data_IF_484867659878
#
_entry.id   IF_484867659878
#
_cell.length_a   1.000
_cell.length_b   1.000
_cell.length_c   1.000
_cell.angle_alpha   90.00
_cell.angle_beta   90.00
_cell.angle_gamma   90.00
#
_symmetry.space_group_name_H-M   'P 1'
#
loop_
_entity.id
_entity.type
_entity.pdbx_description
1 polymer ?
#
# COMPACT_ATOMS: atom_id res chain seq x y z
N UNK A 1 -40.10 24.36 17.79
CA UNK A 1 -40.15 22.92 16.66
C UNK A 1 -38.92 22.85 15.42
N UNK A 2 -38.51 24.06 15.26
CA UNK A 2 -37.32 24.04 14.23
C UNK A 2 -35.76 23.53 14.71
N UNK A 3 -35.91 23.59 16.07
CA UNK A 3 -34.78 23.25 16.54
C UNK A 3 -34.62 21.49 16.64
N UNK A 4 -35.93 20.43 16.73
CA UNK A 4 -36.25 19.40 16.36
C UNK A 4 -35.57 18.95 15.26
N UNK A 5 -36.11 19.52 14.03
CA UNK A 5 -35.59 19.65 12.43
C UNK A 5 -34.16 19.26 12.30
N UNK A 6 -33.58 20.59 12.92
CA UNK A 6 -31.93 20.83 12.57
C UNK A 6 -31.13 19.99 13.46
N UNK A 7 -31.87 19.37 14.89
CA UNK A 7 -31.11 18.15 15.31
C UNK A 7 -30.91 17.02 14.79
N UNK A 8 -32.63 16.89 14.19
CA UNK A 8 -31.88 15.38 13.04
C UNK A 8 -31.63 15.10 11.91
N UNK A 9 -31.24 16.80 10.80
CA UNK A 9 -30.17 16.71 10.11
C UNK A 9 -29.31 16.86 9.94
N UNK A 10 -28.56 17.35 11.39
CA UNK A 10 -27.45 17.18 11.80
C UNK A 10 -26.81 15.89 12.15
N UNK A 11 -27.74 15.04 12.50
CA UNK A 11 -27.16 13.77 12.89
C UNK A 11 -27.58 12.95 11.60
N UNK A 12 -28.49 13.37 10.71
CA UNK A 12 -28.35 12.61 9.37
C UNK A 12 -27.09 12.86 8.31
N UNK A 13 -26.57 13.97 8.78
CA UNK A 13 -25.39 14.06 8.23
C UNK A 13 -24.27 13.60 8.58
N UNK A 14 -24.01 13.71 9.66
CA UNK A 14 -23.01 12.57 10.40
C UNK A 14 -23.14 11.76 10.39
N UNK A 15 -24.35 10.74 10.10
CA UNK A 15 -24.68 9.41 10.10
C UNK A 15 -24.07 9.24 8.59
N UNK A 16 -24.53 10.51 7.43
CA UNK A 16 -23.98 10.16 6.01
C UNK A 16 -22.58 10.27 6.00
N UNK A 17 -21.62 11.00 6.31
CA UNK A 17 -20.17 11.12 7.13
C UNK A 17 -19.96 9.78 7.18
N UNK A 18 -20.15 9.44 8.28
CA UNK A 18 -19.25 8.14 9.07
C UNK A 18 -19.45 7.12 7.95
N UNK A 19 -20.86 6.99 7.31
CA UNK A 19 -21.09 5.42 6.30
C UNK A 19 -20.53 5.86 4.99
N UNK A 20 -20.20 7.07 4.39
CA UNK A 20 -19.26 7.26 4.00
C UNK A 20 -17.52 6.96 4.00
N UNK A 21 -17.19 7.56 5.06
CA UNK A 21 -16.14 6.97 5.17
C UNK A 21 -15.06 5.32 5.71
N UNK A 22 -16.40 4.89 6.14
CA UNK A 22 -16.09 3.66 6.36
C UNK A 22 -16.41 2.55 4.68
N UNK A 23 -16.87 3.29 4.15
CA UNK A 23 -16.94 2.64 2.65
C UNK A 23 -15.84 3.14 1.29
N UNK A 24 -15.35 4.06 2.13
CA UNK A 24 -13.86 4.52 1.01
C UNK A 24 -13.25 3.05 1.51
N UNK A 25 -12.99 3.18 2.94
CA UNK A 25 -12.06 2.43 3.72
C UNK A 25 -12.15 1.17 3.26
N UNK A 26 -13.21 0.61 2.89
CA UNK A 26 -13.54 -0.52 2.18
C UNK A 26 -13.08 -0.76 1.33
N UNK A 27 -13.72 0.06 0.43
CA UNK A 27 -13.29 0.03 -0.93
C UNK A 27 -11.12 0.17 -0.98
N UNK A 28 -10.71 0.59 -0.52
CA UNK A 28 -9.58 1.12 -0.55
C UNK A 28 -8.50 -0.30 0.00
N UNK A 29 -9.69 -0.58 1.06
CA UNK A 29 -8.90 -2.13 1.77
C UNK A 29 -9.27 -3.20 0.87
N UNK A 30 -10.01 -3.15 0.14
CA UNK A 30 -9.64 -4.24 -1.16
C UNK A 30 -9.31 -3.76 -2.25
N UNK A 31 -9.04 -2.97 -2.67
CA UNK A 31 -7.98 -2.62 -3.27
C UNK A 31 -6.39 -2.90 -3.35
N UNK A 32 -6.08 -2.96 -1.98
CA UNK A 32 -4.27 -3.14 -1.46
C UNK A 32 -4.86 -4.74 -1.19
N UNK A 33 -5.89 -5.22 -0.96
CA UNK A 33 -6.16 -6.68 -1.16
C UNK A 33 -5.92 -7.25 -2.11
N UNK A 34 -6.26 -6.65 -3.76
CA UNK A 34 -6.31 -7.71 -4.57
C UNK A 34 -5.00 -8.45 -4.36
N UNK A 35 -5.72 -9.83 -5.24
CA UNK A 35 -4.74 -11.17 -5.02
C UNK A 35 -4.10 -11.18 -6.56
N UNK A 36 -2.62 -11.49 -6.46
CA UNK A 36 -2.19 -11.67 -7.76
C UNK A 36 -1.46 -12.93 -7.66
N UNK A 37 -0.94 -13.67 -9.16
CA UNK A 37 -0.41 -14.95 -9.38
C UNK A 37 0.43 -14.44 -9.91
N UNK A 38 1.95 -15.20 -9.57
CA UNK A 38 3.51 -15.15 -10.12
C UNK A 38 2.76 -16.32 -11.55
N UNK A 39 2.87 -16.46 -12.19
CA UNK A 39 3.00 -17.79 -13.61
C UNK A 39 4.48 -18.53 -13.26
N UNK A 40 5.20 -17.52 -13.47
CA UNK A 40 6.66 -18.64 -13.02
C UNK A 40 7.01 -19.18 -11.68
N UNK A 41 6.95 -18.77 -10.20
CA UNK A 41 7.09 -19.53 -9.37
C UNK A 41 5.39 -19.50 -8.66
N UNK A 42 4.36 -19.62 -9.29
CA UNK A 42 3.34 -20.22 -8.65
C UNK A 42 2.97 -19.30 -7.46
N UNK A 43 3.66 -18.47 -6.84
CA UNK A 43 3.33 -18.13 -5.36
C UNK A 43 1.75 -16.83 -5.79
N UNK A 44 1.43 -16.63 -5.07
CA UNK A 44 0.78 -15.83 -4.49
C UNK A 44 0.99 -14.39 -4.01
N UNK A 45 0.30 -13.81 -4.00
CA UNK A 45 0.82 -12.21 -3.33
C UNK A 45 -0.44 -10.84 -3.74
N UNK A 46 -0.54 -10.16 -2.59
CA UNK A 46 -1.29 -9.06 -2.71
C UNK A 46 -0.67 -7.56 -3.10
N UNK A 47 -1.50 -6.55 -3.98
CA UNK A 47 -0.89 -5.22 -4.33
C UNK A 47 0.25 -4.61 -3.42
N UNK A 48 -0.51 -4.58 -1.89
CA UNK A 48 -0.38 -3.81 -0.78
C UNK A 48 1.07 -4.30 -0.57
N UNK A 49 1.91 -5.50 -1.21
CA UNK A 49 3.13 -6.43 -0.97
C UNK A 49 4.07 -5.81 -2.16
N UNK A 50 3.88 -5.33 -3.48
CA UNK A 50 4.47 -5.00 -3.77
C UNK A 50 4.26 -3.23 -4.07
N UNK A 51 3.39 -2.63 -3.54
CA UNK A 51 3.69 -1.19 -3.19
C UNK A 51 4.73 -1.36 -2.44
N UNK A 52 4.85 -1.87 -1.05
CA UNK A 52 5.64 -1.68 -0.17
C UNK A 52 7.83 -1.94 -0.44
N UNK A 53 7.33 -2.84 -1.55
CA UNK A 53 8.82 -3.23 -2.61
C UNK A 53 9.27 -1.90 -3.69
N UNK A 54 7.83 -1.45 -4.12
CA UNK A 54 8.43 -0.09 -4.61
C UNK A 54 9.17 1.00 -3.91
N UNK A 55 8.16 1.16 -2.82
CA UNK A 55 9.00 2.10 -2.21
C UNK A 55 10.43 1.99 -1.79
N UNK A 56 10.62 0.46 -1.19
CA UNK A 56 12.20 0.26 -0.92
C UNK A 56 12.77 -0.01 -2.05
N UNK A 57 12.80 -0.66 -3.04
CA UNK A 57 13.47 -1.03 -4.61
C UNK A 57 12.58 -0.07 -5.50
N UNK A 58 13.38 1.57 -6.10
CA UNK A 58 12.69 2.25 -7.01
C UNK A 58 12.94 1.38 -8.68
N UNK A 59 13.69 0.39 -8.44
CA UNK A 59 13.59 -0.32 -9.76
C UNK A 59 12.61 -0.93 -10.37
N UNK A 60 11.58 -1.56 -8.82
CA UNK A 60 10.63 -2.84 -8.74
C UNK A 60 9.25 -2.21 -9.46
N UNK A 61 8.79 -3.10 -10.58
CA UNK A 61 7.63 -2.93 -11.24
C UNK A 61 6.19 -3.46 -10.61
N UNK A 62 5.43 -2.92 -10.87
CA UNK A 62 4.04 -3.39 -10.58
C UNK A 62 3.46 -4.12 -11.23
N UNK A 63 3.09 -5.25 -10.80
CA UNK A 63 2.16 -6.36 -11.63
C UNK A 63 3.70 -7.03 -12.07
N UNK A 64 4.34 -6.85 -11.38
CA UNK A 64 5.52 -7.88 -10.39
C UNK A 64 5.58 -8.54 -9.47
N UNK A 65 6.45 -10.16 -9.57
CA UNK A 65 6.24 -11.24 -8.19
C UNK A 65 7.20 -9.98 -7.64
N UNK A 66 6.60 -10.40 -6.10
CA UNK A 66 7.70 -9.36 -5.15
C UNK A 66 8.63 -10.58 -4.43
N UNK A 67 8.87 -12.03 -4.90
CA UNK A 67 9.50 -12.94 -4.71
C UNK A 67 10.62 -13.30 -5.97
N UNK A 68 10.58 -13.51 -6.62
CA UNK A 68 11.07 -13.56 -7.98
C UNK A 68 10.65 -12.48 -9.21
N UNK A 69 10.97 -11.60 -9.03
CA UNK A 69 10.56 -10.24 -9.82
C UNK A 69 10.08 -10.70 -10.92
N UNK A 70 9.23 -11.72 -11.69
CA UNK A 70 8.52 -12.07 -13.32
C UNK A 70 7.53 -11.32 -12.88
N UNK A 71 6.90 -11.58 -14.18
CA UNK A 71 5.36 -11.43 -14.44
C UNK A 71 4.32 -11.82 -13.87
N UNK A 72 2.91 -11.04 -13.09
CA UNK A 72 2.07 -11.17 -12.00
C UNK A 72 1.21 -10.75 -12.62
N UNK A 73 -0.01 -12.06 -12.41
CA UNK A 73 -1.44 -11.57 -13.37
C UNK A 73 -2.50 -11.32 -12.56
N UNK A 74 -3.23 -10.80 -12.24
CA UNK A 74 -4.42 -10.12 -11.75
C UNK A 74 -5.36 -11.98 -11.34
N UNK A 75 -5.58 -12.23 -10.01
CA UNK A 75 -6.28 -13.68 -10.02
C UNK A 75 -7.80 -13.10 -9.71
N UNK A 76 -8.51 -13.78 -10.51
CA UNK A 76 -9.86 -13.60 -10.60
C UNK A 76 -10.33 -15.07 -10.43
N UNK A 77 -10.08 -15.72 -10.17
CA UNK A 77 -10.50 -17.57 -9.71
C UNK A 77 -11.28 -17.39 -8.57
N UNK A 78 -11.48 -18.64 -7.53
CA UNK A 78 -11.75 -18.58 -5.97
C UNK A 78 -10.93 -18.55 -4.93
N UNK A 79 -10.91 -18.56 -4.18
CA UNK A 79 -9.97 -18.32 -2.99
C UNK A 79 -9.59 -19.54 -2.36
N UNK A 80 -8.84 -19.92 -2.55
CA UNK A 80 -8.49 -21.29 -2.05
C UNK A 80 -8.69 -21.74 -0.29
N UNK A 81 -9.59 -22.69 -0.15
CA UNK A 81 -9.39 -22.94 1.17
C UNK A 81 -7.91 -22.85 2.37
N UNK A 82 -7.00 -23.70 1.48
CA UNK A 82 -5.42 -23.68 1.83
C UNK A 82 -5.12 -22.53 2.11
N UNK A 83 -5.64 -20.88 1.46
CA UNK A 83 -5.39 -19.92 1.84
C UNK A 83 -5.74 -19.20 2.95
N UNK A 84 -6.57 -19.62 3.02
CA UNK A 84 -6.93 -18.46 4.57
C UNK A 84 -6.35 -19.33 5.85
N UNK A 85 -5.83 -20.51 5.84
CA UNK A 85 -5.17 -20.98 7.03
C UNK A 85 -3.28 -20.97 6.63
N UNK A 86 -2.70 -20.72 5.57
CA UNK A 86 -1.21 -20.55 5.48
C UNK A 86 -1.53 -19.72 4.68
N UNK A 87 -1.93 -18.46 4.97
CA UNK A 87 -1.40 -17.76 3.60
C UNK A 87 0.31 -16.71 3.22
N UNK A 88 0.92 -17.30 2.79
CA UNK A 88 2.07 -16.53 2.09
C UNK A 88 1.99 -14.93 1.50
N UNK A 89 0.66 -14.45 1.45
CA UNK A 89 -0.14 -13.50 1.35
C UNK A 89 -1.06 -13.24 2.12
N UNK A 90 -1.26 -12.51 3.59
CA UNK A 90 -2.24 -12.33 4.33
C UNK A 90 -2.85 -11.31 3.91
N UNK A 91 -4.44 -11.33 4.11
CA UNK A 91 -5.00 -9.78 3.85
C UNK A 91 -5.09 -8.92 4.90
N UNK A 92 -4.68 -7.85 4.28
CA UNK A 92 -5.21 -7.06 5.55
C UNK A 92 -6.41 -6.46 6.17
N UNK A 93 -6.41 -6.36 7.55
CA UNK A 93 -7.88 -5.94 7.97
C UNK A 93 -7.60 -4.73 7.96
N UNK A 94 -8.76 -4.12 8.65
CA UNK A 94 -9.11 -2.64 8.63
C UNK A 94 -8.29 -1.80 9.57
N UNK A 95 -7.97 -2.47 10.63
CA UNK A 95 -7.32 -2.17 11.75
C UNK A 95 -6.19 -2.06 11.35
N UNK A 96 -5.35 -2.97 10.64
CA UNK A 96 -3.95 -2.61 9.82
C UNK A 96 -3.78 -1.43 8.89
N UNK A 97 -4.87 -0.94 7.92
CA UNK A 97 -5.25 -0.36 7.22
C UNK A 97 -4.15 0.97 7.45
N UNK A 98 -4.33 1.34 8.73
CA UNK A 98 -3.73 2.58 9.02
C UNK A 98 -2.27 2.45 9.56
N UNK A 99 -2.09 1.16 9.89
CA UNK A 99 -0.36 0.92 10.27
C UNK A 99 0.12 0.97 9.10
N UNK A 100 -0.60 0.22 8.21
CA UNK A 100 0.16 0.07 6.69
C UNK A 100 0.52 1.55 6.28
N UNK A 101 -0.98 2.44 5.75
CA UNK A 101 -0.29 3.72 5.37
C UNK A 101 0.72 4.56 6.12
N UNK A 102 0.73 4.42 7.35
CA UNK A 102 1.50 4.85 8.08
C UNK A 102 3.41 4.25 7.71
N UNK A 103 3.66 3.19 7.88
CA UNK A 103 4.38 2.66 6.81
C UNK A 103 4.83 2.91 5.63
N UNK A 104 3.90 3.32 5.31
CA UNK A 104 4.52 3.82 3.51
C UNK A 104 4.94 5.24 3.57
N UNK A 105 4.05 6.06 3.97
CA UNK A 105 4.39 7.48 4.38
C UNK A 105 5.79 7.74 5.44
N UNK A 106 6.25 7.11 6.40
CA UNK A 106 7.47 6.85 7.27
C UNK A 106 8.67 6.42 6.14
N UNK A 107 8.00 5.48 4.81
CA UNK A 107 9.11 5.29 3.89
C UNK A 107 9.70 6.14 3.11
N UNK A 108 8.69 6.84 2.71
CA UNK A 108 8.65 8.14 1.57
C UNK A 108 9.21 9.26 2.33
N UNK A 109 9.36 9.27 3.61
CA UNK A 109 9.98 10.11 4.40
C UNK A 109 11.49 10.14 4.46
N UNK A 110 12.03 8.54 4.54
CA UNK A 110 13.24 8.24 5.04
C UNK A 110 14.11 8.82 3.46
N UNK A 111 13.01 8.21 2.61
CA UNK A 111 13.76 8.43 1.29
C UNK A 111 13.87 9.71 0.50
N UNK A 112 12.97 10.84 1.26
CA UNK A 112 13.29 11.49 0.97
C UNK A 112 14.35 12.85 1.61
N UNK A 113 14.72 12.32 2.72
CA UNK A 113 16.08 12.46 3.79
C UNK A 113 17.50 12.26 3.19
N UNK A 114 17.12 10.82 2.55
CA UNK A 114 18.73 10.24 2.11
C UNK A 114 18.58 11.38 0.85
N UNK A 115 17.66 11.45 0.02
CA UNK A 115 17.77 12.27 -0.92
C UNK A 115 18.45 13.97 -1.02
N UNK A 116 17.91 13.96 0.56
CA UNK A 116 18.72 15.11 1.07
C UNK A 116 19.98 15.35 1.16
N UNK A 117 20.15 14.16 1.84
CA UNK A 117 21.83 14.11 2.47
C UNK A 117 22.70 13.59 1.49
N UNK A 118 22.61 12.89 0.40
CA UNK A 118 23.21 12.89 -0.82
C UNK A 118 23.36 13.88 -1.64
N UNK A 119 22.14 14.75 -1.63
CA UNK A 119 22.44 16.30 -2.42
C UNK A 119 23.62 17.44 -1.80
N UNK A 120 23.24 17.26 -0.14
CA UNK A 120 24.37 17.90 0.71
C UNK A 120 25.93 17.21 0.98
N UNK A 121 25.87 16.12 0.40
CA UNK A 121 27.20 15.33 0.33
C UNK A 121 28.22 15.55 -0.98
N UNK A 122 27.01 15.80 -2.17
CA UNK A 122 27.62 16.21 -3.43
C UNK A 122 27.74 17.52 -3.16
N UNK A 123 27.52 18.21 -2.59
CA UNK A 123 27.51 19.59 -2.43
C UNK A 123 28.89 20.11 -1.63
N UNK A 124 29.47 19.33 -0.93
CA UNK A 124 30.64 19.07 -0.41
C UNK A 124 32.03 18.48 -0.77
N UNK A 125 31.37 17.92 -1.88
CA UNK A 125 32.41 17.07 -2.68
C UNK A 125 32.98 15.93 -1.60
N UNK A 126 31.80 15.27 -0.54
CA UNK A 126 31.95 14.02 0.35
C UNK A 126 32.19 13.00 -0.55
N UNK A 127 31.27 13.14 -1.29
CA UNK A 127 30.63 11.77 -2.43
C UNK A 127 32.08 11.28 -3.52
N UNK A 128 33.21 10.30 -3.51
CA UNK A 128 33.63 9.93 -4.20
C UNK A 128 33.09 9.65 -5.71
N UNK A 129 33.94 9.79 -6.50
CA UNK A 129 33.39 10.02 -8.35
C UNK A 129 33.01 9.43 -8.69
N UNK A 130 33.34 8.17 -8.69
CA UNK A 130 32.90 6.16 -8.44
C UNK A 130 31.29 6.22 -8.43
N UNK A 131 30.88 6.79 -7.08
CA UNK A 131 29.32 6.70 -6.77
C UNK A 131 28.45 7.68 -7.69
N UNK A 132 28.87 8.37 -8.84
CA UNK A 132 27.34 8.77 -9.19
C UNK A 132 26.73 7.51 -9.82
N UNK A 133 25.75 7.00 -9.32
CA UNK A 133 24.74 5.84 -9.47
C UNK A 133 24.06 6.80 -10.68
N UNK A 134 23.80 6.00 -11.86
CA UNK A 134 22.99 6.25 -12.80
C UNK A 134 21.65 5.72 -12.16
#
# INVERSE_FOLDING_TARGET
MWWLILSVFFALSIGYKITNTIYTKQIELAEYNKLYKCDKCGKFHRHYQELLLREIDPNYTISTCPICNNHSSLYIGEEYAWMKTNPECPQLRLRQLHQFKKTLKKIETISKEDASIETFLYYYHLLPEKKKRK
#
